data_IF_590024396369
#
_entry.id   IF_590024396369
#
_cell.length_a   1.000
_cell.length_b   1.000
_cell.length_c   1.000
_cell.angle_alpha   90.00
_cell.angle_beta   90.00
_cell.angle_gamma   90.00
#
_symmetry.space_group_name_H-M   'P 1'
#
loop_
_entity.id
_entity.type
_entity.pdbx_description
1 polymer ?
#
# COMPACT_ATOMS: atom_id res chain seq x y z
N UNK A 1 24.41 7.38 -4.03
CA UNK A 1 23.38 6.74 -4.35
C UNK A 1 23.46 5.51 -5.24
N UNK A 2 24.33 5.18 -5.99
CA UNK A 2 24.90 4.09 -7.29
C UNK A 2 25.48 2.94 -6.05
N UNK A 3 25.88 3.44 -4.66
CA UNK A 3 26.67 2.42 -4.04
C UNK A 3 25.29 1.65 -2.99
N UNK A 4 24.80 2.41 -3.09
CA UNK A 4 23.38 2.17 -1.84
C UNK A 4 22.41 0.97 -2.80
N UNK A 5 22.20 1.36 -3.96
CA UNK A 5 21.57 0.63 -5.35
C UNK A 5 22.25 -1.04 -5.41
N UNK A 6 23.84 -0.43 -5.45
CA UNK A 6 24.29 -1.76 -5.10
C UNK A 6 24.44 -2.75 -4.30
N UNK A 7 24.69 -2.81 -2.90
CA UNK A 7 24.44 -3.08 -1.86
C UNK A 7 23.05 -3.81 -1.44
N UNK A 8 22.26 -2.89 -1.95
CA UNK A 8 20.38 -3.37 -2.25
C UNK A 8 20.50 -4.54 -2.80
N UNK A 9 21.08 -4.78 -4.45
CA UNK A 9 21.04 -5.31 -5.05
C UNK A 9 21.92 -6.62 -4.56
N UNK A 10 23.20 -6.87 -4.38
CA UNK A 10 23.70 -7.85 -3.60
C UNK A 10 23.03 -7.99 -2.60
N UNK A 11 22.52 -7.77 -1.72
CA UNK A 11 21.16 -8.04 -0.54
C UNK A 11 20.10 -9.00 -0.81
N UNK A 12 19.49 -8.44 -2.33
CA UNK A 12 18.56 -8.85 -2.51
C UNK A 12 18.90 -11.00 -2.89
N UNK A 13 20.49 -10.94 -3.91
CA UNK A 13 20.75 -12.24 -4.59
C UNK A 13 21.00 -12.92 -2.69
N UNK A 14 21.03 -12.24 -1.74
CA UNK A 14 21.78 -13.30 -0.33
C UNK A 14 20.63 -13.42 0.50
N UNK A 15 19.50 -13.01 0.13
CA UNK A 15 18.63 -13.09 1.08
C UNK A 15 17.46 -13.85 0.58
N UNK A 16 16.86 -15.08 1.97
CA UNK A 16 15.67 -15.57 1.73
C UNK A 16 14.59 -14.79 1.72
N UNK A 17 13.23 -15.28 0.70
CA UNK A 17 11.86 -14.86 0.80
C UNK A 17 11.47 -13.75 1.77
N UNK A 18 11.34 -14.58 2.64
CA UNK A 18 10.84 -13.92 4.06
C UNK A 18 11.68 -12.59 4.56
N UNK A 19 12.82 -12.52 4.85
CA UNK A 19 13.37 -10.56 5.01
C UNK A 19 13.27 -9.95 3.88
N UNK A 20 12.70 -10.55 2.25
CA UNK A 20 12.66 -9.80 1.37
C UNK A 20 12.01 -8.01 1.73
N UNK A 21 10.48 -7.79 2.32
CA UNK A 21 9.70 -7.19 2.96
C UNK A 21 10.76 -6.30 3.62
N UNK A 22 11.24 -6.64 4.70
CA UNK A 22 12.18 -5.52 5.28
C UNK A 22 13.25 -4.83 4.83
N UNK A 23 13.72 -5.42 4.03
CA UNK A 23 15.02 -4.67 2.74
C UNK A 23 14.25 -3.81 1.81
N UNK A 24 13.17 -4.71 1.14
CA UNK A 24 12.10 -3.84 0.74
C UNK A 24 11.67 -1.98 1.05
N UNK A 25 11.56 -2.48 2.30
CA UNK A 25 11.01 -1.36 3.08
C UNK A 25 11.79 0.19 3.32
N UNK A 26 13.09 -0.75 4.21
CA UNK A 26 14.25 0.10 4.55
C UNK A 26 14.75 1.21 2.80
N UNK A 27 15.01 0.38 1.79
CA UNK A 27 15.43 0.50 0.77
C UNK A 27 14.96 1.56 -0.19
N UNK A 28 13.26 1.22 0.05
CA UNK A 28 12.56 2.37 -0.29
C UNK A 28 12.17 3.60 0.56
N UNK A 29 12.52 3.53 1.73
CA UNK A 29 12.35 4.94 2.77
C UNK A 29 13.95 5.70 2.31
N UNK A 30 14.94 4.83 2.09
CA UNK A 30 15.96 5.23 1.69
C UNK A 30 16.14 6.10 0.38
N UNK A 31 15.22 5.62 -0.48
CA UNK A 31 14.86 6.65 -2.13
C UNK A 31 14.01 7.30 -1.55
N UNK A 32 12.81 7.23 -1.04
CA UNK A 32 11.99 8.17 -0.49
C UNK A 32 12.43 9.63 -0.25
N UNK A 33 13.35 9.35 1.00
CA UNK A 33 14.06 10.36 1.35
C UNK A 33 15.19 11.51 1.03
N UNK A 34 15.84 10.60 0.05
CA UNK A 34 16.83 11.05 -0.91
C UNK A 34 16.56 11.37 -2.03
N UNK A 35 15.72 10.66 -2.63
CA UNK A 35 15.58 10.78 -4.44
C UNK A 35 14.79 11.99 -4.51
N UNK A 36 14.53 12.88 -5.19
CA UNK A 36 13.41 13.68 -5.53
C UNK A 36 12.76 13.36 -6.72
N UNK A 37 13.50 12.19 -7.85
CA UNK A 37 12.44 11.51 -8.41
C UNK A 37 11.68 10.85 -8.46
N UNK A 38 10.20 11.30 -8.55
CA UNK A 38 8.96 10.93 -8.47
C UNK A 38 8.95 9.39 -9.20
N UNK A 39 9.31 9.43 -10.37
CA UNK A 39 8.92 8.44 -11.32
C UNK A 39 9.65 7.64 -11.09
N UNK A 40 11.25 7.74 -10.92
CA UNK A 40 11.85 6.58 -10.49
C UNK A 40 11.52 5.49 -9.21
N UNK A 41 11.10 6.42 -8.14
CA UNK A 41 10.63 5.63 -7.14
C UNK A 41 9.12 5.00 -7.17
N UNK A 42 8.33 5.07 -8.21
CA UNK A 42 7.03 5.03 -8.57
C UNK A 42 7.58 2.91 -9.47
N UNK A 43 8.49 2.97 -10.20
CA UNK A 43 9.00 2.20 -11.40
C UNK A 43 9.48 1.20 -9.81
N UNK A 44 10.42 1.66 -9.13
CA UNK A 44 10.87 0.55 -7.73
C UNK A 44 9.43 0.49 -6.85
N UNK A 45 8.58 1.16 -6.84
CA UNK A 45 7.61 0.35 -6.06
C UNK A 45 6.73 -0.50 -6.84
N UNK A 46 6.79 -0.70 -8.11
CA UNK A 46 6.43 -1.39 -9.02
C UNK A 46 6.77 -2.47 -9.25
N UNK A 47 8.35 -2.95 -8.81
CA UNK A 47 9.27 -3.98 -8.71
C UNK A 47 8.85 -5.13 -7.56
N UNK A 48 9.33 -3.52 -6.39
CA UNK A 48 8.87 -4.22 -5.41
C UNK A 48 7.91 -5.24 -5.00
N UNK A 49 6.65 -4.74 -5.36
CA UNK A 49 5.17 -5.39 -5.45
C UNK A 49 5.27 -6.76 -6.16
N UNK A 50 5.90 -6.60 -7.81
CA UNK A 50 5.96 -7.78 -8.25
C UNK A 50 6.60 -8.67 -7.73
N UNK A 51 7.81 -8.73 -6.95
CA UNK A 51 8.94 -9.38 -6.49
C UNK A 51 8.29 -10.00 -5.14
N UNK A 52 7.20 -9.06 -4.76
CA UNK A 52 6.96 -9.38 -2.98
C UNK A 52 5.35 -10.06 -3.84
N UNK A 53 5.24 -11.27 -3.49
CA UNK A 53 4.10 -11.90 -3.66
C UNK A 53 3.14 -11.90 -2.52
N UNK A 54 2.34 -12.30 -2.55
CA UNK A 54 1.37 -12.73 -1.08
C UNK A 54 1.94 -13.49 -0.18
N UNK A 55 3.05 -14.46 -0.37
CA UNK A 55 3.38 -15.39 0.58
C UNK A 55 4.64 -14.16 1.33
N UNK A 56 5.25 -13.29 0.74
CA UNK A 56 6.42 -12.30 1.64
C UNK A 56 5.47 -10.79 1.90
N UNK A 57 4.23 -10.58 1.69
CA UNK A 57 3.33 -9.61 2.50
C UNK A 57 1.83 -9.60 2.60
N UNK A 58 1.55 -10.54 4.01
CA UNK A 58 0.67 -10.65 3.86
C UNK A 58 -0.56 -9.47 4.13
N UNK A 59 0.04 -8.57 4.38
CA UNK A 59 -0.98 -6.72 4.74
C UNK A 59 -0.88 -5.85 3.85
N UNK A 60 -0.22 -6.57 2.55
CA UNK A 60 0.14 -5.54 1.93
C UNK A 60 0.77 -4.33 1.89
N UNK A 61 1.56 -4.46 2.86
CA UNK A 61 2.55 -3.00 3.81
C UNK A 61 3.43 -1.93 2.42
N UNK A 62 3.66 -2.70 1.30
CA UNK A 62 3.91 -1.94 0.73
C UNK A 62 3.15 -1.44 -0.53
N UNK A 63 1.90 -2.31 -1.06
CA UNK A 63 1.34 -1.24 -1.41
C UNK A 63 0.23 -0.39 -0.94
N UNK A 64 -0.23 -0.24 0.20
CA UNK A 64 -0.54 0.55 1.48
C UNK A 64 0.13 1.96 1.30
N UNK A 65 1.33 1.73 1.52
CA UNK A 65 2.35 2.58 1.50
C UNK A 65 2.03 3.13 0.44
N UNK A 66 2.67 3.13 -0.38
CA UNK A 66 2.48 3.64 -2.17
C UNK A 66 1.38 4.05 -2.47
N UNK A 67 0.48 3.78 -2.15
CA UNK A 67 -0.55 4.41 -2.49
C UNK A 67 -1.06 5.39 -1.30
N UNK A 68 -0.60 5.50 -0.22
CA UNK A 68 -0.57 6.84 0.64
C UNK A 68 0.49 8.01 0.26
N UNK A 69 1.60 7.62 -0.60
CA UNK A 69 2.60 8.61 -1.00
C UNK A 69 2.22 9.17 -2.48
N UNK A 70 1.26 8.38 -3.23
CA UNK A 70 0.80 8.93 -4.62
C UNK A 70 -0.21 9.72 -3.68
N UNK A 71 -1.08 9.37 -3.02
CA UNK A 71 -2.22 10.33 -2.42
C UNK A 71 -2.04 11.80 -2.21
N UNK A 72 -0.84 11.60 -1.02
CA UNK A 72 -0.45 12.92 -1.02
C UNK A 72 0.47 13.61 -2.01
N UNK A 73 0.76 12.72 -2.90
CA UNK A 73 1.64 13.39 -4.37
C UNK A 73 0.31 14.42 -5.25
N UNK A 74 -1.06 14.06 -4.56
CA UNK A 74 -2.32 14.37 -5.53
C UNK A 74 -2.51 13.44 -6.13
N UNK A 75 -2.07 12.18 -6.87
CA UNK A 75 -2.61 11.13 -7.53
C UNK A 75 -3.37 10.38 -6.84
N UNK A 76 -4.47 10.91 -6.31
CA UNK A 76 -5.69 10.12 -6.04
C UNK A 76 -6.20 8.93 -6.94
N UNK A 77 -5.80 9.13 -8.34
CA UNK A 77 -6.66 8.40 -9.04
C UNK A 77 -6.15 6.81 -9.20
N UNK A 78 -4.71 6.90 -8.78
CA UNK A 78 -3.80 5.42 -9.08
C UNK A 78 -3.33 5.01 -7.67
N UNK A 79 -4.39 6.00 -6.53
CA UNK A 79 -3.54 5.24 -4.92
C UNK A 79 -5.22 4.78 -5.19
N UNK A 80 -6.48 5.25 -5.83
CA UNK A 80 -7.77 4.49 -5.67
C UNK A 80 -7.74 3.03 -6.59
N UNK A 81 -6.70 2.64 -7.77
CA UNK A 81 -6.35 2.00 -8.45
C UNK A 81 -5.72 0.90 -7.18
N UNK A 82 -4.51 1.04 -6.55
CA UNK A 82 -3.89 0.12 -5.56
C UNK A 82 -4.45 -0.40 -4.39
N UNK A 83 -5.23 0.60 -3.96
CA UNK A 83 -6.58 0.10 -3.00
C UNK A 83 -7.68 -0.83 -3.44
N UNK A 84 -8.22 -0.34 -4.62
CA UNK A 84 -9.28 -1.15 -5.02
C UNK A 84 -8.53 -3.10 -5.74
N UNK A 85 -7.61 -2.64 -6.19
CA UNK A 85 -6.77 -4.04 -6.21
C UNK A 85 -6.22 -4.78 -4.31
N UNK A 86 -6.18 -3.92 -3.80
CA UNK A 86 -5.83 -5.00 -2.35
C UNK A 86 -7.47 -5.19 -1.63
N UNK A 87 -8.32 -4.44 -1.78
CA UNK A 87 -10.05 -4.85 -1.40
C UNK A 87 -10.18 -6.25 -2.44
N UNK A 88 -9.73 -6.61 -2.97
CA UNK A 88 -10.38 -7.41 -4.08
C UNK A 88 -9.55 -8.66 -3.54
N UNK A 89 -8.63 -8.64 -2.78
CA UNK A 89 -7.50 -10.03 -2.28
C UNK A 89 -8.69 -10.72 -1.31
N UNK A 90 -9.06 -11.80 -1.33
CA UNK A 90 -9.99 -12.38 -0.55
C UNK A 90 -9.50 -12.56 1.06
N UNK A 91 -8.13 -12.53 1.36
CA UNK A 91 -7.06 -13.15 2.87
C UNK A 91 -8.04 -11.35 3.48
N UNK A 92 -8.03 -10.16 2.53
CA UNK A 92 -8.09 -8.69 3.48
C UNK A 92 -9.59 -8.17 3.24
N UNK A 93 -10.19 -8.76 1.87
CA UNK A 93 -11.66 -8.63 2.17
C UNK A 93 -12.30 -8.45 3.22
N UNK A 94 -12.11 -9.17 4.38
CA UNK A 94 -12.92 -9.07 5.05
C UNK A 94 -12.89 -8.21 5.86
N UNK A 95 -11.74 -7.65 6.49
CA UNK A 95 -11.29 -7.34 7.52
C UNK A 95 -11.40 -5.65 7.62
N UNK A 96 -11.87 -5.52 8.54
CA UNK A 96 -12.55 -3.49 8.65
C UNK A 96 -11.31 -2.78 8.74
N UNK A 97 -10.55 -3.08 9.25
CA UNK A 97 -9.10 -2.16 9.27
C UNK A 97 -8.54 -1.59 7.77
N UNK A 98 -8.62 -2.75 6.96
CA UNK A 98 -8.08 -2.00 5.82
C UNK A 98 -9.01 -1.49 4.98
N UNK A 99 -10.55 -1.52 5.09
CA UNK A 99 -11.37 -0.63 4.80
C UNK A 99 -11.10 1.25 5.40
N UNK A 100 -11.16 0.94 6.57
CA UNK A 100 -10.55 2.10 7.65
C UNK A 100 -9.58 3.05 6.56
N UNK A 101 -8.72 2.11 6.58
CA UNK A 101 -6.91 3.11 6.11
C UNK A 101 -7.72 3.20 4.83
N UNK A 102 -8.29 2.66 3.97
CA UNK A 102 -9.06 3.11 2.73
C UNK A 102 -9.70 4.31 2.94
N UNK A 103 -10.85 4.31 3.95
CA UNK A 103 -11.72 5.20 3.68
C UNK A 103 -11.08 6.42 4.62
N UNK A 104 -9.57 6.23 5.36
CA UNK A 104 -8.68 7.09 5.61
C UNK A 104 -8.15 8.06 4.84
N UNK A 105 -7.78 7.42 4.08
CA UNK A 105 -6.90 8.21 2.33
C UNK A 105 -8.23 8.91 2.17
N UNK A 106 -9.01 8.29 1.40
CA UNK A 106 -10.41 9.16 1.08
C UNK A 106 -10.46 10.25 1.59
N UNK A 107 -10.40 10.39 3.03
CA UNK A 107 -11.46 11.48 3.86
C UNK A 107 -10.31 12.93 3.78
N UNK A 108 -8.87 12.35 3.39
CA UNK A 108 -7.51 13.06 3.81
C UNK A 108 -7.52 13.80 2.21
N UNK A 109 -7.70 13.01 1.16
CA UNK A 109 -7.12 13.25 -0.21
C UNK A 109 -8.24 13.52 -1.15
N UNK A 110 -9.38 12.86 -0.95
CA UNK A 110 -9.96 11.89 -1.94
C UNK A 110 -11.60 12.84 -1.75
N UNK A 111 -12.43 12.44 -1.70
CA UNK A 111 -13.78 13.50 -2.08
C UNK A 111 -14.84 12.15 -1.07
N UNK A 112 -15.82 13.58 -0.80
CA UNK A 112 -16.78 12.91 0.37
C UNK A 112 -17.99 11.80 -0.44
N UNK A 113 -18.30 11.96 -1.49
CA UNK A 113 -18.95 10.42 -2.81
C UNK A 113 -18.06 9.26 -2.48
N UNK A 114 -16.89 9.77 -2.89
CA UNK A 114 -16.16 8.13 -2.73
C UNK A 114 -16.15 7.47 -1.62
N UNK A 115 -16.06 8.57 -0.80
CA UNK A 115 -16.07 8.07 0.81
C UNK A 115 -17.04 7.60 1.30
N UNK A 116 -18.59 7.63 1.00
CA UNK A 116 -19.31 6.94 1.38
C UNK A 116 -19.83 6.16 0.30
N UNK A 117 -19.37 5.98 -0.30
CA UNK A 117 -19.61 4.69 -1.40
C UNK A 117 -18.86 3.72 -0.75
N UNK A 118 -17.78 4.20 -0.19
CA UNK A 118 -16.56 3.09 0.08
C UNK A 118 -17.08 2.79 2.02
N UNK A 119 -18.17 3.67 2.53
CA UNK A 119 -18.68 2.98 3.57
C UNK A 119 -19.21 2.23 3.49
N UNK A 120 -20.39 2.17 2.43
CA UNK A 120 -21.89 1.33 2.57
C UNK A 120 -20.80 0.41 1.61
N UNK A 121 -19.82 0.18 0.67
CA UNK A 121 -19.30 -1.57 0.51
C UNK A 121 -18.23 -1.89 1.50
N UNK A 122 -17.92 -1.14 2.32
CA UNK A 122 -16.90 -1.85 3.68
C UNK A 122 -18.27 -2.77 4.78
N UNK A 123 -18.78 -1.96 4.96
CA UNK A 123 -20.66 -2.10 5.41
C UNK A 123 -20.63 -3.49 4.93
N UNK A 124 -20.78 -3.98 4.03
CA UNK A 124 -21.56 -4.70 2.96
C UNK A 124 -20.47 -6.05 2.99
N UNK A 125 -19.37 -6.07 3.24
CA UNK A 125 -18.07 -7.13 3.08
C UNK A 125 -17.37 -7.08 3.94
N UNK A 126 -17.30 -6.54 5.07
CA UNK A 126 -16.81 -7.29 6.31
C UNK A 126 -17.40 -7.77 6.95
N UNK A 127 -16.79 -8.83 7.77
CA UNK A 127 -17.11 -9.65 8.08
C UNK A 127 -16.57 -10.08 9.55
N UNK A 128 -15.64 -8.84 10.38
CA UNK A 128 -14.68 -8.97 11.10
C UNK A 128 -15.49 -8.21 12.32
N UNK A 129 -15.58 -7.21 12.21
CA UNK A 129 -16.14 -5.76 12.65
C UNK A 129 -17.09 -5.05 12.45
N UNK A 130 -17.80 -5.19 11.79
CA UNK A 130 -19.08 -4.24 10.58
C UNK A 130 -19.51 -3.05 11.65
N UNK A 131 -19.47 -3.03 13.11
CA UNK A 131 -20.15 -2.16 14.33
C UNK A 131 -18.98 -1.07 14.05
N UNK A 132 -17.60 -1.39 14.12
CA UNK A 132 -16.72 -0.86 14.17
C UNK A 132 -16.02 0.39 12.72
N UNK A 133 -16.50 -0.14 11.43
CA UNK A 133 -16.73 0.37 10.38
C UNK A 133 -18.08 2.06 10.52
N UNK A 134 -19.01 1.30 11.00
CA UNK A 134 -20.37 2.09 11.34
C UNK A 134 -20.17 3.10 12.33
N UNK A 135 -19.05 2.98 13.58
CA UNK A 135 -18.78 4.19 14.13
C UNK A 135 -17.92 4.95 13.29
N UNK A 136 -17.15 4.59 12.70
CA UNK A 136 -16.48 5.33 11.82
C UNK A 136 -16.79 6.31 10.74
N UNK A 137 -18.18 5.75 10.34
CA UNK A 137 -18.56 6.10 9.50
C UNK A 137 -19.23 7.98 9.40
#
# INVERSE_FOLDING_TARGET
EKEALACFEKGISSISPAHGLELWLSYLEYVHRNCKDVEKEDKLFSQAIQQLEFENDPSYKLSRWHARILAKRGDISTARKIWNKIVRYPQVKGTASIWLQYANMERQYGDFNHLRSLFQKALSVCTDWPEYVFEEW
#
